data_IF_318710914031
#
_entry.id   IF_318710914031
#
_cell.length_a   1.000
_cell.length_b   1.000
_cell.length_c   1.000
_cell.angle_alpha   90.00
_cell.angle_beta   90.00
_cell.angle_gamma   90.00
#
_symmetry.space_group_name_H-M   'P 1'
#
loop_
_entity.id
_entity.type
_entity.pdbx_description
1 polymer ?
#
# COMPACT_ATOMS: atom_id res chain seq x y z
N UNK A 1 -13.27 19.25 -7.47
CA UNK A 1 -13.83 19.00 -6.27
C UNK A 1 -13.50 18.07 -5.92
N UNK A 2 -12.48 17.49 -5.09
CA UNK A 2 -11.80 16.49 -4.52
C UNK A 2 -12.60 15.15 -3.81
N UNK A 3 -13.59 14.34 -4.19
CA UNK A 3 -13.91 13.63 -3.12
C UNK A 3 -12.70 13.12 -2.28
N UNK A 4 -14.15 13.34 -1.24
CA UNK A 4 -13.23 13.35 0.34
C UNK A 4 -12.87 11.28 0.40
N UNK A 5 -11.81 10.95 0.11
CA UNK A 5 -11.51 9.84 0.43
C UNK A 5 -11.52 9.90 2.32
N UNK A 6 -12.14 8.82 2.30
CA UNK A 6 -12.21 8.22 4.03
C UNK A 6 -10.99 8.21 4.64
N UNK A 7 -11.04 9.01 5.35
CA UNK A 7 -9.64 9.28 6.34
C UNK A 7 -8.60 7.40 6.66
N UNK A 8 -9.83 6.41 6.81
CA UNK A 8 -9.38 5.49 6.86
C UNK A 8 -8.52 5.29 5.73
N UNK A 9 -8.54 5.37 4.13
CA UNK A 9 -8.22 4.85 3.07
C UNK A 9 -6.87 5.76 3.09
N UNK A 10 -6.16 6.89 3.22
CA UNK A 10 -5.35 7.89 3.25
C UNK A 10 -4.26 6.66 4.89
N UNK A 11 -4.77 6.65 5.92
CA UNK A 11 -4.33 5.98 6.77
C UNK A 11 -3.47 4.40 6.44
N UNK A 12 -4.18 3.59 5.73
CA UNK A 12 -3.96 2.48 4.94
C UNK A 12 -2.93 3.10 3.99
N UNK A 13 -3.25 3.87 3.03
CA UNK A 13 -1.89 4.14 1.81
C UNK A 13 -0.79 4.65 2.74
N UNK A 14 -0.82 5.05 3.87
CA UNK A 14 0.50 5.77 4.51
C UNK A 14 0.77 4.50 4.84
N UNK A 15 -0.28 3.67 5.48
CA UNK A 15 0.95 2.27 6.25
C UNK A 15 2.01 1.55 5.37
N UNK A 16 1.08 1.16 4.17
CA UNK A 16 1.96 0.26 2.83
C UNK A 16 2.67 1.46 2.28
N UNK A 17 3.07 2.44 2.66
CA UNK A 17 4.32 3.64 2.49
C UNK A 17 5.09 3.06 3.11
N UNK A 18 5.06 2.98 4.50
CA UNK A 18 6.09 2.76 5.45
C UNK A 18 6.46 1.33 4.97
N UNK A 19 5.79 0.27 5.52
CA UNK A 19 6.05 -1.23 4.81
C UNK A 19 7.28 -0.89 3.84
N UNK A 20 7.35 -0.52 2.70
CA UNK A 20 8.09 -0.36 1.70
C UNK A 20 9.28 -0.34 2.25
N UNK A 21 8.93 1.34 2.68
CA UNK A 21 10.26 2.22 3.49
C UNK A 21 11.21 0.99 4.58
N UNK A 22 10.22 0.46 5.40
CA UNK A 22 11.13 -0.16 6.30
C UNK A 22 11.65 -1.20 5.44
N UNK A 23 11.24 -1.71 4.28
CA UNK A 23 12.22 -3.00 3.57
C UNK A 23 12.88 -1.91 2.51
N UNK A 24 13.50 -1.05 3.08
CA UNK A 24 14.71 -0.16 2.47
C UNK A 24 14.74 0.17 0.79
N UNK A 25 13.30 0.33 0.43
CA UNK A 25 13.07 1.06 -1.23
C UNK A 25 12.70 2.57 -0.96
N UNK A 26 13.11 3.35 -1.61
CA UNK A 26 13.31 4.65 -1.38
C UNK A 26 12.04 4.74 -3.11
N UNK A 27 12.32 3.90 -3.94
CA UNK A 27 11.21 4.17 -4.56
C UNK A 27 9.97 3.37 -5.29
N UNK A 28 8.99 3.55 -5.05
CA UNK A 28 7.52 2.81 -5.36
C UNK A 28 7.94 2.13 -6.51
N UNK A 29 8.50 2.65 -7.27
CA UNK A 29 8.76 2.14 -8.69
C UNK A 29 9.67 0.60 -8.83
N UNK A 30 10.90 0.46 -8.03
CA UNK A 30 11.78 -0.28 -7.47
C UNK A 30 11.17 -1.63 -6.62
N UNK A 31 10.52 -1.21 -5.64
CA UNK A 31 9.57 -2.59 -5.10
C UNK A 31 8.70 -2.56 -6.51
N UNK A 32 8.03 -1.90 -6.96
CA UNK A 32 6.78 -2.37 -8.01
C UNK A 32 7.26 -3.59 -8.89
N UNK A 33 8.47 -3.30 -9.57
CA UNK A 33 9.43 -4.41 -10.59
C UNK A 33 9.88 -5.19 -9.79
N UNK A 34 10.43 -5.37 -8.86
CA UNK A 34 10.72 -6.42 -7.98
C UNK A 34 10.12 -7.28 -7.44
N UNK A 35 8.37 -6.72 -7.71
CA UNK A 35 7.37 -7.73 -7.20
C UNK A 35 6.53 -7.61 -7.93
N UNK A 36 6.54 -7.28 -9.24
CA UNK A 36 5.95 -7.83 -10.47
C UNK A 36 4.87 -7.36 -9.95
N UNK A 37 4.68 -5.99 -9.68
CA UNK A 37 2.91 -5.47 -9.57
C UNK A 37 3.60 -3.88 -10.54
N UNK A 38 2.16 -3.58 -11.15
CA UNK A 38 2.40 -2.64 -11.78
C UNK A 38 2.61 -1.38 -11.00
N UNK A 39 3.73 -0.66 -11.76
CA UNK A 39 3.83 1.01 -10.53
C UNK A 39 3.08 1.87 -10.56
N UNK A 40 1.95 1.55 -10.96
CA UNK A 40 1.00 2.97 -11.53
C UNK A 40 -0.33 2.34 -10.85
N UNK A 41 -0.48 1.19 -10.65
CA UNK A 41 -1.52 0.35 -9.36
C UNK A 41 -0.94 0.80 -7.73
N UNK A 42 0.27 0.33 -8.06
CA UNK A 42 1.56 0.97 -6.62
C UNK A 42 1.27 2.04 -6.39
N UNK A 43 1.96 2.69 -6.78
CA UNK A 43 1.78 4.70 -6.60
C UNK A 43 0.35 4.93 -6.20
N UNK A 44 -1.34 4.22 -7.00
CA UNK A 44 -2.32 5.13 -6.61
C UNK A 44 -2.82 4.47 -5.22
N UNK A 45 -2.23 3.21 -4.65
CA UNK A 45 -2.49 2.59 -3.22
C UNK A 45 -1.60 3.24 -2.28
N UNK A 46 -0.59 3.60 -2.82
CA UNK A 46 0.25 5.01 -1.92
C UNK A 46 -0.59 6.10 -1.78
N UNK A 47 -0.99 6.50 -2.67
CA UNK A 47 -1.57 7.88 -2.61
C UNK A 47 -2.85 8.07 -1.70
N UNK A 48 -3.75 6.97 -2.06
CA UNK A 48 -4.86 6.71 -1.45
C UNK A 48 -5.99 7.24 -2.59
N UNK A 49 -5.87 7.53 -3.61
CA UNK A 49 -6.09 8.40 -4.22
C UNK A 49 -7.43 7.20 -5.51
N UNK A 50 -7.70 5.95 -5.33
CA UNK A 50 -8.50 5.04 -5.69
C UNK A 50 -9.22 3.73 -4.89
N UNK A 51 -10.00 3.72 -5.16
CA UNK A 51 -10.47 2.00 -4.11
C UNK A 51 -9.23 0.78 -5.38
N UNK A 52 -8.45 0.83 -4.27
CA UNK A 52 -7.67 -0.59 -4.42
C UNK A 52 -8.28 -1.95 -4.34
N UNK A 53 -8.02 -2.92 -4.94
CA UNK A 53 -8.61 -4.19 -4.34
C UNK A 53 -7.88 -4.63 -3.08
N UNK A 54 -9.05 -5.32 -2.61
CA UNK A 54 -8.17 -6.06 -0.97
C UNK A 54 -7.33 -7.29 -1.80
N UNK A 55 -7.59 -7.71 -2.50
CA UNK A 55 -6.23 -8.66 -2.77
C UNK A 55 -4.78 -8.17 -3.76
N UNK A 56 -4.69 -6.83 -4.13
CA UNK A 56 -3.69 -5.82 -3.89
C UNK A 56 -2.84 -5.78 -2.88
N UNK A 57 -3.71 -5.31 -1.46
CA UNK A 57 -3.66 -5.28 -0.21
C UNK A 57 -2.87 -6.27 -0.09
N UNK A 58 -3.41 -7.56 0.32
CA UNK A 58 -3.11 -8.99 0.48
C UNK A 58 -1.78 -9.47 0.07
N UNK A 59 -1.61 -9.63 -0.94
CA UNK A 59 -0.29 -9.84 -1.99
C UNK A 59 0.86 -8.85 -1.57
N UNK A 60 0.62 -7.58 -1.05
CA UNK A 60 1.44 -6.48 -0.37
C UNK A 60 2.14 -7.07 0.64
N UNK A 61 1.12 -7.63 2.03
CA UNK A 61 1.61 -8.04 2.88
C UNK A 61 2.15 -9.26 2.92
N UNK A 62 1.57 -10.54 2.33
CA UNK A 62 2.60 -11.47 1.82
C UNK A 62 4.07 -11.40 1.36
N UNK A 63 4.12 -10.54 0.80
CA UNK A 63 5.64 -9.85 0.25
C UNK A 63 6.22 -9.40 1.62
N UNK A 64 5.45 -8.83 2.43
CA UNK A 64 6.10 -8.11 4.04
C UNK A 64 6.07 -9.26 5.15
N UNK A 65 5.76 -10.54 4.61
CA UNK A 65 5.54 -11.60 5.62
C UNK A 65 4.29 -10.90 7.09
N UNK A 66 3.62 -10.23 6.36
CA UNK A 66 2.62 -9.49 7.73
C UNK A 66 1.50 -9.93 7.78
N UNK A 67 0.93 -10.44 8.80
CA UNK A 67 -0.80 -10.92 8.82
C UNK A 67 -1.59 -9.57 8.56
N UNK A 68 -3.06 -9.83 7.75
CA UNK A 68 -4.05 -8.80 8.02
C UNK A 68 -4.38 -8.31 9.09
N UNK A 69 -4.39 -9.42 10.04
CA UNK A 69 -5.22 -8.73 11.55
C UNK A 69 -4.07 -7.61 12.05
N UNK A 70 -2.60 -7.68 11.93
CA UNK A 70 -1.47 -7.29 12.28
C UNK A 70 -1.40 -5.91 11.74
N UNK A 71 -1.45 -6.09 10.24
CA UNK A 71 -2.01 -4.71 9.25
C UNK A 71 -2.50 -4.11 9.79
N UNK A 72 -4.47 -4.45 10.09
CA UNK A 72 -4.90 -3.55 10.85
C UNK A 72 -5.14 -2.84 12.47
N UNK A 73 -3.51 -3.43 12.98
CA UNK A 73 -3.80 -3.24 14.48
C UNK A 73 -3.53 -1.95 14.89
N UNK A 74 -4.18 -1.27 15.60
CA UNK A 74 -4.24 0.60 15.35
C UNK A 74 -4.92 1.06 14.85
N UNK A 75 -5.47 1.19 13.66
CA UNK A 75 -6.48 1.48 12.77
C UNK A 75 -7.57 2.66 13.54
#
# INVERSE_FOLDING_TARGET
>A
MDEKQTTEVQKIAEKVKKLRIEKGYTSYRNFADEHEIEPKQYWKLEEGKSDFRISSLIRILEIHNIKLEEFFRGL
#
